data_IF_989294879450
#
_entry.id   IF_989294879450
#
_cell.length_a   1.000
_cell.length_b   1.000
_cell.length_c   1.000
_cell.angle_alpha   90.00
_cell.angle_beta   90.00
_cell.angle_gamma   90.00
#
_symmetry.space_group_name_H-M   'P 1'
#
loop_
_entity.id
_entity.type
_entity.pdbx_description
1 polymer ?
#
# COMPACT_ATOMS: atom_id res chain seq x y z
N UNK A 1 4.65 7.56 4.10
CA UNK A 1 5.59 8.22 2.48
C UNK A 1 6.11 9.47 2.81
N UNK A 2 5.18 10.15 2.48
CA UNK A 2 5.44 11.79 2.28
C UNK A 2 6.44 12.23 3.08
N UNK A 3 5.97 11.94 4.05
CA UNK A 3 7.16 12.37 5.58
C UNK A 3 8.32 12.03 5.31
N UNK A 4 8.79 10.43 4.94
CA UNK A 4 9.95 10.19 4.66
C UNK A 4 10.33 10.46 2.88
N UNK A 5 10.04 11.22 2.59
CA UNK A 5 10.61 11.82 1.04
C UNK A 5 10.68 13.94 1.24
N UNK A 6 10.80 13.90 2.58
CA UNK A 6 11.22 15.21 2.96
C UNK A 6 10.04 16.33 3.53
N UNK A 7 8.28 16.06 3.11
CA UNK A 7 7.41 16.45 3.80
C UNK A 7 7.71 16.57 5.40
N UNK A 8 7.12 17.53 5.51
CA UNK A 8 6.82 18.22 6.56
C UNK A 8 5.68 17.95 7.33
N UNK A 9 5.17 16.73 8.00
CA UNK A 9 3.90 16.59 8.03
C UNK A 9 2.94 16.66 9.27
N UNK A 10 2.04 17.41 9.99
CA UNK A 10 1.70 17.64 10.64
C UNK A 10 0.45 16.70 11.05
N UNK A 11 0.07 15.59 12.06
CA UNK A 11 -0.63 15.03 11.91
C UNK A 11 -2.01 15.41 13.36
N UNK A 12 -2.49 15.75 12.96
CA UNK A 12 -3.79 16.25 13.51
C UNK A 12 -4.67 15.44 14.37
N UNK A 13 -4.83 15.36 15.20
CA UNK A 13 -5.63 14.16 16.24
C UNK A 13 -6.62 15.19 17.29
N UNK A 14 -7.52 14.51 17.88
CA UNK A 14 -8.16 14.40 19.04
C UNK A 14 -7.31 14.85 20.18
N UNK A 15 -7.97 15.33 20.88
CA UNK A 15 -7.27 15.69 22.41
C UNK A 15 -6.88 14.52 23.15
N UNK A 16 -7.69 13.46 22.99
CA UNK A 16 -7.96 12.72 23.80
C UNK A 16 -6.96 11.03 22.50
N UNK A 17 -6.26 11.67 21.65
CA UNK A 17 -5.88 10.88 20.43
C UNK A 17 -6.11 9.86 19.77
N UNK A 18 -5.90 9.67 18.51
CA UNK A 18 -6.62 8.87 17.56
C UNK A 18 -6.71 7.47 18.22
N UNK A 19 -8.07 6.16 17.73
CA UNK A 19 -8.10 5.39 18.15
C UNK A 19 -7.37 4.40 17.83
N UNK A 20 -6.14 4.25 16.65
CA UNK A 20 -5.24 3.42 16.19
C UNK A 20 -4.05 3.52 17.74
N UNK A 21 -4.18 4.53 18.64
CA UNK A 21 -3.28 5.13 19.24
C UNK A 21 -3.69 4.05 20.47
N UNK A 22 -4.99 3.81 20.81
CA UNK A 22 -5.78 3.19 22.20
C UNK A 22 -5.03 2.00 22.12
N UNK A 23 -5.08 0.83 21.35
CA UNK A 23 -5.54 -0.80 20.91
C UNK A 23 -3.99 -1.08 21.11
N UNK A 24 -2.68 -1.19 21.91
CA UNK A 24 -2.04 -1.53 21.91
C UNK A 24 -0.86 -1.44 23.21
N UNK A 25 0.06 -2.86 23.51
CA UNK A 25 0.81 -2.65 24.77
C UNK A 25 1.43 -1.83 24.74
N UNK A 26 1.57 -1.04 25.95
CA UNK A 26 2.65 0.28 26.16
C UNK A 26 1.90 1.48 25.24
N UNK A 27 0.74 1.34 24.90
CA UNK A 27 0.35 2.70 24.15
C UNK A 27 0.95 2.68 22.64
N UNK A 28 1.33 1.78 21.83
CA UNK A 28 2.19 2.01 20.43
C UNK A 28 1.59 0.87 20.22
N UNK A 29 0.49 1.06 19.27
CA UNK A 29 0.08 -0.21 18.00
C UNK A 29 0.79 -0.22 16.86
N UNK A 30 1.90 -1.19 16.40
CA UNK A 30 2.29 -1.80 15.47
C UNK A 30 1.75 -0.97 14.30
N UNK A 31 0.51 -1.06 13.49
CA UNK A 31 -0.05 0.09 12.37
C UNK A 31 0.34 1.45 12.91
N UNK A 32 -0.14 1.77 13.61
CA UNK A 32 -0.08 3.19 13.81
C UNK A 32 1.85 3.38 13.76
N UNK A 33 2.54 3.13 14.68
CA UNK A 33 4.27 2.62 14.65
C UNK A 33 4.10 3.13 13.05
N UNK A 34 3.97 2.01 12.35
CA UNK A 34 4.51 1.99 10.56
C UNK A 34 3.65 2.53 10.14
N UNK A 35 2.89 2.97 9.92
CA UNK A 35 1.97 4.51 9.07
C UNK A 35 2.69 5.91 9.83
N UNK A 36 2.97 5.82 11.00
CA UNK A 36 3.27 7.38 11.86
C UNK A 36 4.70 8.01 11.85
N UNK A 37 5.28 7.43 11.45
CA UNK A 37 7.10 7.98 11.36
C UNK A 37 7.40 9.08 10.64
N UNK A 38 8.18 9.85 11.64
CA UNK A 38 8.67 11.06 11.14
C UNK A 38 7.27 12.35 11.11
N UNK A 39 6.79 12.19 11.48
CA UNK A 39 5.48 12.88 11.42
C UNK A 39 5.32 13.75 12.85
N UNK A 40 5.06 15.36 12.95
CA UNK A 40 4.56 16.00 14.04
C UNK A 40 3.18 15.97 14.25
N UNK A 41 2.81 15.86 15.90
CA UNK A 41 1.71 15.67 16.33
C UNK A 41 1.14 16.68 16.82
N UNK A 42 -0.05 17.07 16.48
CA UNK A 42 -0.99 18.49 17.10
C UNK A 42 -2.30 17.49 17.53
N UNK A 43 -2.77 17.99 18.86
CA UNK A 43 -3.82 17.20 19.17
C UNK A 43 -4.35 18.73 19.44
N UNK A 44 -5.91 18.74 18.91
CA UNK A 44 -7.29 20.24 18.42
C UNK A 44 -8.21 19.18 18.57
N UNK A 45 -8.83 19.59 19.50
CA UNK A 45 -10.70 19.90 19.21
C UNK A 45 -11.27 20.25 18.04
N UNK A 46 -11.59 19.68 17.22
CA UNK A 46 -12.76 20.44 15.97
C UNK A 46 -14.07 20.87 16.27
N UNK A 47 -14.35 20.38 17.21
CA UNK A 47 -15.89 20.58 17.69
C UNK A 47 -15.89 22.02 18.41
N UNK A 48 -14.64 22.68 18.72
CA UNK A 48 -14.57 23.62 19.11
C UNK A 48 -14.19 24.88 17.96
N UNK A 49 -14.57 25.93 18.21
CA UNK A 49 -14.69 27.48 17.40
C UNK A 49 -12.79 27.66 16.94
N UNK A 50 -12.31 27.98 18.39
CA UNK A 50 -10.76 27.99 18.56
C UNK A 50 -10.05 26.49 17.48
N UNK A 51 -10.49 25.85 17.88
CA UNK A 51 -9.90 24.85 17.10
C UNK A 51 -9.96 24.56 15.64
N UNK A 52 -10.95 24.97 15.02
CA UNK A 52 -11.49 24.98 13.73
C UNK A 52 -10.79 26.67 13.41
N UNK A 53 -10.76 27.68 13.87
CA UNK A 53 -10.13 28.55 13.54
C UNK A 53 -7.93 28.66 13.30
N UNK A 54 -7.74 27.88 14.33
CA UNK A 54 -6.23 27.28 14.46
C UNK A 54 -6.07 26.57 13.05
N UNK A 55 -7.22 25.20 12.83
CA UNK A 55 -6.82 24.61 11.87
C UNK A 55 -6.77 25.51 10.24
N UNK A 56 -7.64 26.84 10.12
CA UNK A 56 -7.58 27.78 8.84
C UNK A 56 -6.34 28.41 9.15
N UNK A 57 -5.76 28.78 10.18
CA UNK A 57 -4.40 29.31 10.06
C UNK A 57 -3.04 28.25 9.64
N UNK A 58 -3.39 27.25 10.57
CA UNK A 58 -2.19 26.07 10.15
C UNK A 58 -2.67 25.98 8.16
N UNK A 59 -3.73 25.98 7.53
CA UNK A 59 -4.06 26.02 6.70
C UNK A 59 -3.62 27.17 5.62
N UNK A 60 -3.39 28.24 6.18
CA UNK A 60 -2.77 29.12 5.32
C UNK A 60 -1.71 28.91 5.24
N UNK A 61 -0.73 28.40 6.15
CA UNK A 61 0.40 28.31 6.21
C UNK A 61 1.24 26.76 5.19
N UNK A 62 0.54 25.55 4.95
CA UNK A 62 0.48 24.72 4.12
C UNK A 62 0.56 24.40 2.89
N UNK A 63 1.16 23.73 2.11
CA UNK A 63 1.08 23.01 0.73
C UNK A 63 -0.10 22.62 0.79
N UNK A 64 -0.42 21.83 1.23
CA UNK A 64 -1.25 20.43 1.24
C UNK A 64 -1.73 20.12 2.65
N UNK A 65 -3.88 20.43 2.34
CA UNK A 65 -4.50 20.10 3.42
C UNK A 65 -5.24 18.76 2.79
N UNK A 66 -4.87 17.40 3.72
CA UNK A 66 -5.66 16.24 3.58
C UNK A 66 -6.49 15.77 5.00
N UNK A 67 -7.75 14.98 4.18
CA UNK A 67 -8.98 14.77 5.83
C UNK A 67 -9.18 13.39 5.00
N UNK A 68 -9.64 12.49 5.40
CA UNK A 68 -10.58 11.55 5.14
C UNK A 68 -11.44 11.16 6.16
N UNK A 69 -12.38 12.25 6.19
CA UNK A 69 -13.69 12.04 6.62
C UNK A 69 -14.86 12.08 5.81
N UNK A 70 -16.12 11.67 6.21
CA UNK A 70 -17.16 11.29 5.47
C UNK A 70 -17.63 12.42 4.86
N UNK A 71 -17.98 12.59 3.73
CA UNK A 71 -18.16 13.70 2.69
C UNK A 71 -19.55 14.88 3.81
N UNK A 72 -18.86 16.13 3.75
CA UNK A 72 -19.76 16.94 4.72
C UNK A 72 -19.29 17.40 5.38
N UNK A 73 -18.75 16.28 6.19
CA UNK A 73 -17.87 16.52 7.80
C UNK A 73 -17.28 17.65 8.03
N UNK A 74 -16.45 17.96 7.15
CA UNK A 74 -14.91 19.35 6.67
C UNK A 74 -16.09 20.07 6.52
N UNK A 75 -16.36 20.17 5.92
CA UNK A 75 -17.71 21.69 5.56
C UNK A 75 -18.61 22.15 6.30
N UNK A 76 -19.15 21.08 7.83
CA UNK A 76 -19.51 21.77 8.51
C UNK A 76 -18.69 22.01 9.88
N UNK A 77 -17.29 21.65 9.75
CA UNK A 77 -16.51 21.75 10.84
C UNK A 77 -15.56 22.99 10.05
N UNK A 78 -16.26 23.71 9.52
CA UNK A 78 -15.94 24.64 8.64
C UNK A 78 -14.09 24.59 8.19
N UNK A 79 -14.58 23.39 7.98
CA UNK A 79 -12.87 23.07 7.14
C UNK A 79 -12.99 22.40 5.92
N UNK A 80 -14.02 22.71 4.52
CA UNK A 80 -14.18 22.30 3.69
C UNK A 80 -13.09 23.07 2.75
N UNK A 81 -13.15 22.74 1.38
CA UNK A 81 -12.28 23.13 0.57
C UNK A 81 -12.34 24.72 0.12
N UNK A 82 -13.35 25.04 0.17
CA UNK A 82 -13.79 26.17 0.06
C UNK A 82 -13.40 27.15 0.91
N UNK A 83 -13.87 27.20 2.27
CA UNK A 83 -13.37 27.73 3.78
C UNK A 83 -11.46 27.26 3.83
N UNK A 84 -10.91 26.13 2.96
CA UNK A 84 -9.49 26.36 3.41
C UNK A 84 -8.66 27.22 2.08
N UNK A 85 -9.18 26.74 0.68
CA UNK A 85 -9.38 27.80 -0.06
C UNK A 85 -9.26 29.06 -0.06
N UNK A 86 -10.07 29.53 0.70
CA UNK A 86 -9.90 31.37 1.39
C UNK A 86 -8.97 31.51 1.88
N UNK A 87 -8.27 30.59 3.09
CA UNK A 87 -7.19 30.90 3.61
C UNK A 87 -5.90 30.88 2.76
N UNK A 88 -5.67 30.03 2.21
CA UNK A 88 -4.73 29.62 0.91
C UNK A 88 -5.16 29.55 -0.25
N UNK A 89 -5.36 30.26 -1.16
CA UNK A 89 -5.89 30.20 -2.51
C UNK A 89 -4.83 28.94 -2.97
N UNK A 90 -3.62 28.78 -2.83
CA UNK A 90 -2.69 28.32 -3.59
C UNK A 90 -2.56 26.36 -3.42
N UNK A 91 -3.35 26.22 -2.10
CA UNK A 91 -3.38 24.89 -0.99
C UNK A 91 -3.96 23.95 -1.86
N UNK A 92 -3.47 22.55 -2.19
CA UNK A 92 -3.98 21.08 -2.67
C UNK A 92 -4.39 20.49 -1.64
N UNK A 93 -6.08 20.69 -1.74
CA UNK A 93 -6.75 19.81 -1.17
C UNK A 93 -7.26 18.58 -1.10
N UNK A 94 -6.94 17.77 -0.48
CA UNK A 94 -6.73 16.13 -0.56
C UNK A 94 -8.22 15.54 0.47
N UNK A 95 -9.38 15.09 -0.47
CA UNK A 95 -10.14 14.22 0.45
C UNK A 95 -10.25 13.03 -0.20
N UNK A 96 -10.06 12.06 0.90
CA UNK A 96 -10.13 10.48 1.05
C UNK A 96 -11.18 10.03 1.44
N UNK A 97 -11.81 9.64 0.66
CA UNK A 97 -13.46 8.77 0.82
C UNK A 97 -13.69 7.61 0.41
N UNK A 98 -14.48 6.95 1.17
CA UNK A 98 -14.84 5.29 0.90
C UNK A 98 -15.46 5.46 -0.77
N UNK A 99 -16.42 6.13 -0.87
CA UNK A 99 -17.06 5.56 -2.27
C UNK A 99 -17.34 6.30 -2.81
N UNK A 100 -16.39 7.94 -2.94
CA UNK A 100 -17.18 8.94 -3.08
C UNK A 100 -17.73 10.14 -2.44
N UNK A 101 -17.25 11.36 -3.03
CA UNK A 101 -18.53 12.62 -2.55
C UNK A 101 -20.14 12.66 -2.81
N UNK A 102 -20.21 11.50 -3.51
CA UNK A 102 -22.28 11.18 -4.61
C UNK A 102 -21.91 9.88 -4.47
N UNK A 103 -23.50 9.61 -5.16
CA UNK A 103 -23.76 8.55 -5.78
C UNK A 103 -24.67 7.73 -4.58
N UNK A 104 -24.98 5.98 -4.97
CA UNK A 104 -25.42 5.06 -3.62
C UNK A 104 -25.08 4.88 -2.92
N UNK A 105 -23.81 5.04 -2.35
CA UNK A 105 -23.03 4.81 -1.06
C UNK A 105 -22.52 5.85 -0.79
N UNK A 106 -22.23 7.05 -1.14
CA UNK A 106 -21.61 7.96 -0.62
C UNK A 106 -21.46 8.29 1.21
N UNK A 107 -22.48 7.81 1.88
CA UNK A 107 -23.04 7.81 3.59
C UNK A 107 -22.89 6.80 4.07
N UNK A 108 -22.10 6.03 3.07
CA UNK A 108 -21.89 4.43 3.79
C UNK A 108 -20.85 4.38 4.80
N UNK A 109 -20.49 3.79 6.04
CA UNK A 109 -19.31 3.50 6.60
C UNK A 109 -18.59 2.19 5.50
N UNK A 110 -17.14 2.60 5.61
CA UNK A 110 -16.30 1.93 5.10
C UNK A 110 -15.16 1.32 5.71
N UNK A 111 -14.36 0.37 5.33
CA UNK A 111 -13.07 -0.07 6.10
C UNK A 111 -12.56 -0.86 5.00
N UNK A 112 -11.18 -1.27 5.11
CA UNK A 112 -10.40 -2.13 3.91
C UNK A 112 -11.06 -3.20 3.62
N UNK A 113 -11.49 -3.98 4.33
CA UNK A 113 -12.76 -5.22 3.95
C UNK A 113 -13.77 -5.39 3.01
N UNK A 114 -14.53 -4.32 3.33
CA UNK A 114 -15.73 -3.80 2.09
C UNK A 114 -14.96 -3.19 0.93
N UNK A 115 -13.82 -3.25 0.77
CA UNK A 115 -13.48 -2.13 -0.68
C UNK A 115 -12.82 -3.42 -1.12
N UNK A 116 -12.22 -4.29 -0.70
CA UNK A 116 -11.43 -5.38 -0.99
C UNK A 116 -12.96 -6.72 -1.68
N UNK A 117 -13.82 -6.48 -0.99
CA UNK A 117 -14.82 -7.49 -1.20
C UNK A 117 -16.05 -7.24 -2.33
N UNK A 118 -16.08 -5.27 -2.45
CA UNK A 118 -17.39 -5.07 -3.44
C UNK A 118 -16.55 -4.93 -5.32
N UNK A 119 -14.99 -4.67 -4.97
CA UNK A 119 -14.22 -4.49 -5.96
C UNK A 119 -14.06 -6.21 -6.76
N UNK A 120 -14.54 -7.02 -6.35
CA UNK A 120 -14.28 -8.22 -6.66
C UNK A 120 -13.02 -9.01 -6.45
N UNK A 121 -12.01 -8.41 -5.80
CA UNK A 121 -10.85 -9.13 -5.62
C UNK A 121 -10.84 -10.47 -4.83
N UNK A 122 -12.06 -10.23 -3.90
CA UNK A 122 -12.03 -11.76 -3.04
C UNK A 122 -12.68 -12.73 -3.77
N UNK A 123 -13.30 -12.05 -4.85
CA UNK A 123 -13.94 -13.04 -5.76
C UNK A 123 -12.55 -13.60 -6.67
N UNK A 124 -12.19 -12.72 -7.32
CA UNK A 124 -10.55 -13.05 -8.12
C UNK A 124 -9.37 -14.01 -7.75
N UNK A 125 -9.51 -14.25 -6.21
CA UNK A 125 -8.73 -15.12 -5.67
C UNK A 125 -9.12 -16.55 -5.88
N UNK A 126 -10.07 -16.72 -6.32
CA UNK A 126 -10.86 -18.41 -6.28
C UNK A 126 -10.03 -18.85 -7.52
N UNK A 127 -9.49 -20.12 -6.61
CA UNK A 127 -8.64 -21.37 -7.33
C UNK A 127 -8.59 -22.93 -6.98
N UNK A 128 -9.04 -23.67 -7.69
CA UNK A 128 -8.79 -25.23 -7.36
C UNK A 128 -8.40 -25.03 -6.12
N UNK A 129 -7.53 -24.59 -5.60
CA UNK A 129 -6.65 -25.03 -4.21
C UNK A 129 -7.95 -24.49 -3.34
N UNK A 130 -8.47 -23.26 -3.87
CA UNK A 130 -9.17 -22.78 -2.81
C UNK A 130 -10.63 -23.01 -2.81
N UNK A 131 -11.50 -23.85 -2.62
CA UNK A 131 -12.99 -23.85 -2.33
C UNK A 131 -13.43 -22.67 -2.33
N UNK A 132 -13.12 -21.75 -1.06
CA UNK A 132 -13.70 -20.78 -0.70
C UNK A 132 -12.88 -19.38 -1.20
N UNK A 133 -12.98 -18.25 -1.80
CA UNK A 133 -12.15 -16.99 -1.95
C UNK A 133 -12.54 -16.21 -0.51
N UNK A 134 -11.03 -15.60 -0.04
CA UNK A 134 -11.01 -15.00 0.93
C UNK A 134 -10.53 -13.74 0.97
N UNK A 135 -10.18 -13.41 1.87
CA UNK A 135 -9.67 -11.33 1.91
C UNK A 135 -8.67 -12.02 1.91
N UNK A 136 -7.55 -11.03 1.33
CA UNK A 136 -6.48 -10.53 1.48
C UNK A 136 -6.35 -9.99 2.78
N UNK A 137 -5.16 -10.82 3.44
CA UNK A 137 -4.96 -10.67 4.83
C UNK A 137 -4.01 -9.16 4.82
N UNK A 138 -3.98 -8.38 4.19
CA UNK A 138 -3.19 -7.23 4.74
C UNK A 138 -4.47 -6.18 3.80
N UNK A 139 -4.37 -5.00 4.47
CA UNK A 139 -4.60 -3.57 4.12
C UNK A 139 -4.47 -3.22 3.08
N UNK A 140 -4.75 -4.09 1.73
CA UNK A 140 -4.67 -3.72 0.11
C UNK A 140 -5.05 -2.87 0.06
N UNK A 141 -6.34 -2.29 0.00
CA UNK A 141 -7.28 -0.88 -0.29
C UNK A 141 -6.77 0.38 0.46
N UNK A 142 -6.65 0.26 1.57
CA UNK A 142 -5.71 1.06 2.43
C UNK A 142 -4.66 1.50 1.56
N UNK A 143 -3.59 0.92 1.13
CA UNK A 143 -2.36 0.53 0.84
C UNK A 143 -2.61 1.27 -0.63
N UNK A 144 -3.16 0.76 -1.53
CA UNK A 144 -3.58 1.29 -2.97
C UNK A 144 -4.30 2.70 -3.02
N UNK A 145 -5.14 3.00 -2.27
CA UNK A 145 -5.42 4.20 -1.41
C UNK A 145 -4.83 5.10 -1.44
N UNK A 146 -4.08 4.88 -0.35
CA UNK A 146 -2.42 5.66 -0.04
C UNK A 146 -1.63 6.04 -0.91
N UNK A 147 -1.06 5.08 -1.67
CA UNK A 147 -0.11 5.09 -2.90
C UNK A 147 -0.75 6.39 -4.18
N UNK A 148 -2.02 5.93 -4.29
CA UNK A 148 -2.47 6.53 -5.20
C UNK A 148 -2.83 8.26 -4.48
N UNK A 149 -2.88 8.59 -3.96
CA UNK A 149 -2.68 9.92 -2.72
C UNK A 149 -2.00 10.37 -2.95
N UNK A 150 -0.69 9.97 -2.38
CA UNK A 150 0.54 10.32 -2.07
C UNK A 150 1.31 10.89 -3.87
N UNK A 151 0.90 9.73 -4.68
CA UNK A 151 0.86 10.00 -6.49
C UNK A 151 0.05 11.73 -6.75
N UNK A 152 -1.06 11.47 -6.51
CA UNK A 152 -2.21 12.69 -6.77
C UNK A 152 -1.52 14.05 -5.92
N UNK A 153 -1.26 13.89 -4.65
CA UNK A 153 -0.58 15.07 -4.47
C UNK A 153 0.97 15.59 -4.89
N UNK A 154 2.09 14.59 -5.33
CA UNK A 154 2.35 15.01 -5.90
C UNK A 154 2.32 15.20 -7.39
N UNK A 155 1.81 14.90 -8.56
CA UNK A 155 1.30 15.73 -9.44
C UNK A 155 0.74 16.80 -8.96
N UNK A 156 -0.27 17.38 -8.24
CA UNK A 156 -0.91 18.70 -8.11
C UNK A 156 0.12 19.71 -7.78
N UNK A 157 1.01 19.33 -6.90
CA UNK A 157 1.93 19.77 -6.55
C UNK A 157 3.02 20.70 -7.51
N UNK A 158 3.18 19.58 -8.47
CA UNK A 158 4.22 19.85 -9.65
C UNK A 158 2.99 20.71 -10.73
N UNK A 159 2.42 20.78 -10.48
CA UNK A 159 0.94 21.70 -11.44
C UNK A 159 0.84 22.85 -11.08
N UNK A 160 1.21 23.01 -9.74
CA UNK A 160 1.24 23.87 -9.15
C UNK A 160 2.48 25.06 -9.37
N UNK A 161 3.56 24.06 -9.18
CA UNK A 161 4.56 24.66 -9.79
C UNK A 161 5.43 25.46 -10.98
N UNK A 162 4.24 24.05 -12.02
CA UNK A 162 4.18 24.91 -12.95
C UNK A 162 3.09 25.90 -13.81
N UNK A 163 2.21 26.76 -12.72
CA UNK A 163 1.98 27.82 -12.73
C UNK A 163 0.08 27.33 -12.69
N UNK A 164 -0.42 26.26 -12.77
CA UNK A 164 -1.50 25.63 -12.59
C UNK A 164 -2.53 26.27 -11.36
N UNK A 165 -1.54 26.66 -10.31
CA UNK A 165 -2.62 27.28 -9.18
C UNK A 165 -2.71 25.98 -7.88
N UNK A 166 -3.36 26.19 -6.33
CA UNK A 166 -3.51 25.29 -6.05
C UNK A 166 -5.52 24.21 -6.41
N UNK A 167 -5.41 23.10 -5.79
CA UNK A 167 -6.54 22.31 -6.74
C UNK A 167 -7.10 21.54 -5.66
N UNK A 168 -8.58 21.49 -5.89
CA UNK A 168 -9.02 20.32 -5.03
C UNK A 168 -9.07 18.62 -5.63
N UNK A 169 -8.73 17.72 -4.86
CA UNK A 169 -8.35 16.25 -5.58
C UNK A 169 -8.96 15.13 -4.26
N UNK A 170 -10.18 15.01 -5.42
CA UNK A 170 -11.12 13.44 -4.51
C UNK A 170 -10.37 12.34 -4.96
N UNK A 171 -10.06 11.38 -3.81
CA UNK A 171 -9.72 10.08 -3.78
C UNK A 171 -10.52 8.75 -3.28
N UNK A 172 -11.97 8.23 -3.83
CA UNK A 172 -12.22 7.38 -3.59
C UNK A 172 -11.64 6.20 -3.46
N UNK A 173 -11.63 5.48 -2.30
CA UNK A 173 -11.00 4.29 -1.95
C UNK A 173 -11.54 3.05 -3.10
N UNK A 174 -13.07 2.88 -3.21
CA UNK A 174 -13.21 1.99 -4.24
C UNK A 174 -12.63 2.30 -5.34
N UNK A 175 -12.41 3.90 -6.22
CA UNK A 175 -11.93 3.76 -7.52
C UNK A 175 -10.21 4.11 -7.44
N UNK A 176 -9.48 4.29 -6.32
CA UNK A 176 -8.32 3.83 -5.94
C UNK A 176 -8.12 2.61 -6.48
N UNK A 177 -8.62 1.60 -5.67
CA UNK A 177 -8.36 -0.04 -5.63
C UNK A 177 -9.37 -0.31 -6.66
N UNK A 178 -9.89 -0.28 -7.28
CA UNK A 178 -10.49 -0.56 -8.85
C UNK A 178 -9.65 -0.42 -9.66
N UNK A 179 -9.26 0.75 -9.82
CA UNK A 179 -8.03 1.26 -10.85
C UNK A 179 -6.58 0.00 -10.65
N UNK A 180 -5.86 0.04 -9.24
CA UNK A 180 -4.95 -0.14 -9.21
C UNK A 180 -5.32 -1.81 -9.34
N UNK A 181 -6.35 -2.66 -9.54
CA UNK A 181 -6.64 -4.07 -9.63
C UNK A 181 -6.90 -4.41 -10.86
N UNK A 182 -7.49 -3.28 -12.01
CA UNK A 182 -8.26 -3.58 -13.07
C UNK A 182 -7.36 -4.56 -13.99
N UNK A 183 -6.15 -3.97 -14.04
CA UNK A 183 -5.17 -4.53 -15.48
C UNK A 183 -4.85 -5.75 -15.45
N UNK A 184 -5.13 -6.67 -14.49
CA UNK A 184 -4.36 -7.98 -14.13
C UNK A 184 -6.09 -8.79 -13.03
N UNK A 185 -6.47 -8.14 -12.45
CA UNK A 185 -7.57 -8.72 -11.86
C UNK A 185 -9.38 -8.54 -12.86
N UNK A 186 -9.12 -7.92 -14.03
CA UNK A 186 -10.42 -7.93 -14.70
C UNK A 186 -9.69 -7.76 -16.38
N UNK A 187 -8.72 -8.38 -16.94
CA UNK A 187 -7.97 -8.93 -17.82
C UNK A 187 -8.89 -9.06 -18.80
N UNK A 188 -9.72 -10.46 -18.23
CA UNK A 188 -10.83 -11.41 -19.11
C UNK A 188 -12.14 -10.18 -19.22
N UNK A 189 -12.27 -9.22 -18.32
CA UNK A 189 -13.24 -8.58 -18.58
C UNK A 189 -13.05 -7.10 -19.41
N UNK A 190 -11.92 -6.61 -19.73
CA UNK A 190 -11.48 -5.75 -20.35
C UNK A 190 -12.16 -6.26 -22.11
N UNK A 191 -11.82 -6.97 -22.59
CA UNK A 191 -12.33 -7.33 -23.63
C UNK A 191 -14.17 -7.64 -23.53
N UNK A 192 -14.74 -6.98 -24.58
CA UNK A 192 -16.46 -7.08 -23.70
C UNK A 192 -16.33 -8.68 -25.28
N UNK A 193 -15.69 -8.52 -26.32
CA UNK A 193 -16.00 -10.27 -26.99
C UNK A 193 -15.45 -11.38 -26.49
N UNK A 194 -16.86 -12.47 -25.72
CA UNK A 194 -16.18 -13.61 -24.97
C UNK A 194 -14.97 -14.32 -26.02
N UNK A 195 -15.01 -14.33 -26.98
CA UNK A 195 -14.48 -15.27 -27.93
C UNK A 195 -12.89 -15.09 -28.19
N UNK A 196 -12.60 -13.65 -27.70
CA UNK A 196 -11.10 -13.06 -27.98
C UNK A 196 -10.79 -12.63 -26.22
N UNK A 197 -11.47 -12.86 -25.16
CA UNK A 197 -10.99 -12.64 -24.17
C UNK A 197 -10.24 -13.17 -23.13
N UNK A 198 -9.10 -13.06 -22.77
CA UNK A 198 -8.09 -13.67 -22.61
C UNK A 198 -8.35 -14.66 -20.98
N UNK A 199 -7.64 -15.93 -21.17
CA UNK A 199 -7.50 -16.01 -19.09
C UNK A 199 -6.76 -14.32 -18.69
N UNK A 200 -7.44 -14.66 -17.06
CA UNK A 200 -6.17 -13.57 -16.58
C UNK A 200 -5.02 -14.26 -16.39
N UNK A 201 -3.78 -13.60 -16.22
CA UNK A 201 -2.77 -13.93 -15.98
C UNK A 201 -2.29 -15.05 -14.69
N UNK A 202 -3.23 -14.37 -13.54
CA UNK A 202 -2.80 -14.62 -12.16
C UNK A 202 -3.68 -15.72 -11.57
N UNK A 203 -4.23 -16.63 -12.74
CA UNK A 203 -5.14 -17.88 -12.81
C UNK A 203 -4.18 -19.00 -13.05
N UNK A 204 -3.00 -18.29 -13.63
CA UNK A 204 -1.78 -19.46 -13.84
C UNK A 204 -0.98 -19.83 -12.41
N UNK A 205 -0.83 -18.55 -11.61
CA UNK A 205 -0.19 -19.00 -10.98
C UNK A 205 -0.26 -20.11 -9.25
N UNK A 206 1.08 -20.50 -9.18
CA UNK A 206 0.52 -21.99 -8.18
C UNK A 206 1.97 -22.32 -7.68
N UNK A 207 1.38 -22.38 -6.47
CA UNK A 207 2.16 -22.72 -5.22
C UNK A 207 2.60 -24.39 -5.34
N UNK A 208 3.67 -24.72 -5.59
CA UNK A 208 4.58 -26.07 -6.24
C UNK A 208 5.47 -26.25 -4.80
N UNK A 209 4.91 -27.77 -4.07
CA UNK A 209 5.53 -28.74 -3.05
C UNK A 209 6.72 -29.07 -4.17
N UNK A 210 7.87 -29.50 -3.04
CA UNK A 210 9.03 -29.48 -3.22
C UNK A 210 9.36 -30.82 -2.33
N UNK A 211 10.76 -31.58 -2.28
CA UNK A 211 10.93 -32.44 -1.11
C UNK A 211 10.76 -31.50 0.78
N UNK A 212 11.32 -30.28 0.15
CA UNK A 212 11.45 -30.23 1.75
C UNK A 212 10.99 -28.38 1.96
N UNK A 213 10.03 -27.89 1.17
CA UNK A 213 9.17 -26.63 0.84
C UNK A 213 8.20 -26.39 -0.29
N UNK A 214 8.33 -25.35 -0.54
CA UNK A 214 7.08 -24.50 -1.78
C UNK A 214 8.35 -24.03 -2.46
N UNK A 215 7.73 -23.24 -3.81
CA UNK A 215 8.42 -22.85 -5.32
C UNK A 215 7.14 -21.85 -5.31
N UNK A 216 7.63 -20.83 -6.29
CA UNK A 216 7.11 -20.36 -7.46
C UNK A 216 7.79 -20.36 -8.26
N UNK A 217 7.18 -20.57 -9.48
CA UNK A 217 7.87 -20.17 -10.82
C UNK A 217 7.02 -19.87 -11.59
N UNK A 218 7.18 -18.95 -13.02
CA UNK A 218 6.83 -18.40 -14.06
C UNK A 218 7.46 -18.58 -15.46
N UNK A 219 6.89 -19.08 -16.49
CA UNK A 219 7.55 -19.93 -17.58
C UNK A 219 7.29 -18.80 -18.78
N UNK A 220 7.57 -18.15 -19.62
CA UNK A 220 6.68 -17.03 -20.39
C UNK A 220 7.31 -17.69 -22.13
N UNK A 221 8.98 -17.74 -22.14
CA UNK A 221 9.00 -17.86 -23.21
C UNK A 221 9.95 -19.50 -24.02
N UNK A 222 9.78 -20.14 -25.07
CA UNK A 222 10.18 -21.35 -25.46
C UNK A 222 11.79 -21.70 -24.53
N UNK A 223 12.47 -20.81 -24.39
CA UNK A 223 13.78 -20.94 -24.28
C UNK A 223 13.83 -21.42 -22.48
N UNK A 224 12.40 -20.90 -21.91
CA UNK A 224 12.59 -20.90 -19.97
C UNK A 224 11.71 -22.35 -20.29
N UNK A 225 10.83 -22.97 -21.33
CA UNK A 225 10.06 -24.17 -21.08
C UNK A 225 11.55 -24.91 -21.36
N UNK A 226 12.63 -25.65 -22.81
CA UNK A 226 13.14 -25.48 -22.98
C UNK A 226 14.08 -26.19 -21.57
N UNK A 227 14.40 -24.72 -20.96
CA UNK A 227 15.70 -25.16 -19.57
C UNK A 227 14.52 -25.59 -18.29
N UNK A 228 13.20 -25.56 -18.45
CA UNK A 228 12.45 -26.30 -17.35
C UNK A 228 12.71 -27.94 -17.81
N UNK A 229 12.73 -28.36 -18.98
CA UNK A 229 12.85 -29.89 -19.21
C UNK A 229 14.26 -30.42 -19.14
N UNK A 230 15.31 -29.46 -18.92
CA UNK A 230 16.78 -29.94 -19.24
C UNK A 230 16.55 -29.77 -16.84
N UNK A 231 16.35 -29.06 -16.45
CA UNK A 231 16.35 -28.94 -14.90
C UNK A 231 15.97 -29.74 -14.40
N UNK A 232 14.62 -30.66 -15.01
CA UNK A 232 13.96 -31.99 -14.73
C UNK A 232 14.41 -33.03 -15.47
N UNK A 233 15.27 -33.21 -16.50
CA UNK A 233 16.09 -34.22 -17.21
C UNK A 233 15.42 -34.82 -18.06
N UNK A 234 14.19 -34.30 -18.50
CA UNK A 234 13.01 -34.55 -19.40
C UNK A 234 13.85 -34.48 -21.01
N UNK A 235 14.85 -35.03 -21.21
CA UNK A 235 15.26 -35.00 -22.69
C UNK A 235 14.33 -35.35 -23.75
N UNK A 236 13.46 -36.33 -23.35
CA UNK A 236 12.37 -36.40 -24.05
C UNK A 236 10.85 -35.42 -24.13
N UNK A 237 10.75 -34.95 -23.54
CA UNK A 237 10.49 -33.56 -23.98
C UNK A 237 10.97 -32.21 -24.47
N UNK A 238 11.88 -32.48 -24.17
CA UNK A 238 12.92 -31.43 -24.42
C UNK A 238 13.02 -31.72 -26.04
N UNK A 239 12.84 -32.88 -26.17
CA UNK A 239 13.26 -32.56 -27.88
C UNK A 239 11.93 -32.80 -29.34
N UNK A 240 10.38 -32.90 -28.41
CA UNK A 240 9.46 -32.89 -28.71
C UNK A 240 9.02 -31.45 -29.01
N UNK A 241 8.35 -31.10 -30.96
CA UNK A 241 8.33 -30.05 -30.42
C UNK A 241 6.38 -29.36 -30.00
N UNK A 242 6.03 -30.41 -29.72
CA UNK A 242 5.01 -29.93 -28.72
C UNK A 242 4.79 -29.96 -27.71
N UNK A 243 5.99 -30.29 -26.59
CA UNK A 243 6.21 -29.62 -25.39
C UNK A 243 7.56 -28.80 -25.09
N UNK A 244 8.07 -28.41 -26.38
CA UNK A 244 9.35 -27.58 -26.10
C UNK A 244 8.91 -25.95 -26.67
N UNK A 245 7.80 -25.70 -27.24
CA UNK A 245 7.33 -24.25 -27.40
C UNK A 245 5.93 -24.02 -26.83
N UNK A 246 5.88 -22.53 -26.10
CA UNK A 246 4.82 -22.16 -25.73
C UNK A 246 3.58 -22.46 -26.83
N UNK A 247 3.91 -22.21 -27.40
CA UNK A 247 2.63 -21.91 -28.57
C UNK A 247 1.72 -23.02 -29.25
N UNK A 248 2.85 -24.56 -28.60
CA UNK A 248 2.28 -26.16 -28.96
C UNK A 248 1.62 -25.82 -27.95
N UNK A 249 2.39 -25.83 -26.51
CA UNK A 249 1.78 -25.80 -25.36
C UNK A 249 0.09 -25.84 -25.58
N UNK A 250 0.17 -24.24 -25.38
CA UNK A 250 -1.29 -23.43 -25.20
C UNK A 250 -2.34 -23.66 -26.24
N UNK A 251 -2.03 -24.39 -27.47
CA UNK A 251 -3.00 -24.93 -28.33
C UNK A 251 -4.09 -26.03 -28.05
N UNK A 252 -3.18 -26.82 -26.86
CA UNK A 252 -3.91 -28.58 -26.58
C UNK A 252 -3.68 -28.11 -24.99
N UNK A 253 -5.23 -27.93 -24.30
CA UNK A 253 -5.39 -28.09 -22.76
C UNK A 253 -5.03 -29.54 -22.19
N UNK A 254 -5.33 -30.94 -23.19
CA UNK A 254 -4.45 -31.48 -22.45
C UNK A 254 -3.05 -31.71 -22.27
N UNK A 255 -2.46 -31.41 -22.99
CA UNK A 255 -0.75 -31.67 -23.31
C UNK A 255 -0.38 -30.48 -22.38
N UNK A 256 -1.52 -29.29 -22.12
CA UNK A 256 -0.91 -27.98 -21.22
C UNK A 256 -0.84 -28.80 -19.94
N UNK A 257 -2.09 -29.57 -19.24
CA UNK A 257 -1.93 -30.23 -18.03
C UNK A 257 -0.76 -31.04 -18.33
N UNK A 258 -0.73 -32.23 -18.56
CA UNK A 258 0.48 -32.73 -19.21
C UNK A 258 1.56 -32.12 -18.92
N UNK A 259 2.02 -31.19 -19.07
CA UNK A 259 3.18 -30.31 -18.94
C UNK A 259 3.26 -29.75 -17.44
N UNK A 260 2.15 -29.79 -16.91
CA UNK A 260 2.01 -28.84 -15.52
C UNK A 260 2.10 -30.13 -14.88
N UNK A 261 1.51 -31.26 -14.55
CA UNK A 261 1.60 -32.49 -14.01
C UNK A 261 3.07 -33.13 -13.79
N UNK A 262 4.13 -32.83 -15.16
CA UNK A 262 5.31 -33.51 -15.31
C UNK A 262 6.08 -32.70 -14.57
N UNK A 263 6.22 -31.18 -14.90
CA UNK A 263 6.59 -30.28 -13.77
C UNK A 263 6.03 -30.33 -12.84
N UNK A 264 5.34 -30.52 -11.97
CA UNK A 264 5.18 -30.38 -10.71
C UNK A 264 5.84 -32.08 -9.90
N UNK A 265 5.66 -32.97 -10.66
CA UNK A 265 6.42 -34.20 -11.04
C UNK A 265 7.67 -34.07 -10.23
N UNK A 266 8.39 -33.52 -10.89
CA UNK A 266 9.67 -33.37 -11.60
C UNK A 266 9.92 -32.34 -10.03
N UNK A 267 9.48 -31.67 -9.78
CA UNK A 267 9.82 -31.04 -8.76
C UNK A 267 9.46 -30.98 -7.53
N UNK A 268 8.29 -32.16 -7.10
CA UNK A 268 8.31 -32.41 -6.01
C UNK A 268 9.54 -33.30 -5.25
N UNK A 269 10.26 -33.86 -6.40
CA UNK A 269 11.12 -34.82 -6.03
C UNK A 269 12.72 -33.96 -5.99
N UNK A 270 12.69 -32.53 -5.82
CA UNK A 270 14.03 -31.76 -5.62
C UNK A 270 13.83 -31.41 -4.51
N UNK A 271 14.75 -30.48 -3.33
CA UNK A 271 15.15 -29.53 -2.28
C UNK A 271 14.99 -28.47 -2.98
N UNK A 272 14.43 -27.26 -2.36
CA UNK A 272 13.88 -26.48 -2.74
C UNK A 272 14.68 -25.44 -3.04
N UNK A 273 15.96 -25.44 -2.51
CA UNK A 273 17.50 -25.32 -3.01
C UNK A 273 17.59 -25.32 -4.36
N UNK A 274 17.94 -26.35 -4.68
CA UNK A 274 18.60 -26.81 -5.89
C UNK A 274 17.20 -26.72 -6.98
N UNK A 275 16.19 -27.20 -7.08
CA UNK A 275 15.37 -26.21 -7.64
C UNK A 275 15.58 -24.79 -8.04
N UNK A 276 15.85 -24.01 -7.37
CA UNK A 276 15.81 -22.34 -7.54
C UNK A 276 17.53 -22.38 -7.96
N UNK A 277 18.36 -23.24 -7.80
CA UNK A 277 19.67 -23.05 -7.99
C UNK A 277 19.44 -23.43 -9.85
N UNK A 278 18.69 -24.40 -10.32
CA UNK A 278 18.83 -24.81 -11.43
C UNK A 278 17.97 -24.09 -12.18
N UNK A 279 17.08 -23.52 -11.79
CA UNK A 279 15.82 -22.82 -12.41
C UNK A 279 16.79 -21.48 -12.83
N UNK A 280 17.44 -20.77 -12.22
CA UNK A 280 17.90 -19.41 -12.16
C UNK A 280 19.23 -19.68 -13.04
N UNK A 281 20.18 -20.88 -13.24
CA UNK A 281 20.80 -21.03 -14.10
C UNK A 281 20.36 -21.38 -15.82
N UNK A 282 18.69 -21.31 -15.68
CA UNK A 282 18.23 -21.38 -17.04
C UNK A 282 17.68 -20.42 -17.16
N UNK A 283 17.56 -19.56 -16.39
CA UNK A 283 17.00 -17.76 -16.79
C UNK A 283 15.63 -18.14 -16.52
N UNK A 284 14.94 -19.22 -15.67
CA UNK A 284 13.98 -19.24 -15.14
C UNK A 284 13.32 -18.90 -14.10
N UNK A 285 12.40 -17.22 -14.03
CA UNK A 285 12.04 -16.76 -12.68
C UNK A 285 11.02 -17.64 -11.55
N UNK A 286 12.53 -17.84 -10.47
CA UNK A 286 11.46 -18.79 -9.31
C UNK A 286 11.68 -18.21 -8.03
N UNK A 287 11.46 -18.66 -7.09
CA UNK A 287 11.66 -18.22 -5.64
C UNK A 287 10.80 -19.24 -4.90
N UNK A 288 11.63 -18.96 -3.49
CA UNK A 288 10.97 -19.96 -2.79
C UNK A 288 9.74 -19.36 -1.78
N UNK A 289 8.73 -20.29 -1.18
CA UNK A 289 8.19 -19.47 -0.64
C UNK A 289 8.22 -19.20 1.08
N UNK A 290 8.99 -18.13 1.57
CA UNK A 290 9.12 -18.22 2.64
C UNK A 290 8.17 -17.53 3.79
N UNK A 291 8.38 -18.33 4.69
CA UNK A 291 7.34 -17.69 6.45
C UNK A 291 7.94 -16.47 6.36
N UNK A 292 6.61 -15.62 6.68
CA UNK A 292 7.03 -14.18 6.97
C UNK A 292 8.54 -14.10 7.91
N UNK A 293 8.65 -14.80 9.22
CA UNK A 293 10.38 -14.92 9.92
C UNK A 293 11.09 -14.91 8.88
N UNK A 294 11.18 -15.59 7.77
CA UNK A 294 12.28 -16.34 7.58
C UNK A 294 12.93 -15.02 6.16
N UNK A 295 11.93 -13.94 5.81
CA UNK A 295 12.09 -12.86 5.23
C UNK A 295 13.08 -12.03 5.75
N UNK A 296 12.84 -11.56 7.03
CA UNK A 296 14.18 -11.13 8.35
C UNK A 296 15.87 -11.77 7.97
N UNK A 297 15.60 -12.91 7.49
CA UNK A 297 17.21 -13.49 7.21
C UNK A 297 17.78 -14.13 5.93
N UNK A 298 16.27 -13.57 4.72
CA UNK A 298 17.00 -13.90 3.72
C UNK A 298 17.90 -12.81 2.81
N UNK A 299 19.21 -13.89 2.60
CA UNK A 299 20.26 -12.84 2.19
C UNK A 299 20.03 -11.49 1.36
N UNK A 300 19.01 -11.38 0.28
CA UNK A 300 18.67 -10.36 -0.41
C UNK A 300 18.07 -9.42 0.26
N UNK A 301 17.04 -9.63 1.28
CA UNK A 301 16.78 -8.49 2.23
C UNK A 301 17.57 -7.61 3.05
N UNK A 302 18.16 -8.70 3.69
CA UNK A 302 19.64 -8.22 3.93
C UNK A 302 20.98 -7.12 4.02
N UNK A 303 20.81 -7.90 2.29
CA UNK A 303 21.62 -6.76 1.63
C UNK A 303 21.22 -5.70 0.95
N UNK A 304 19.99 -5.66 0.77
CA UNK A 304 19.16 -4.34 0.54
C UNK A 304 18.68 -3.70 1.50
N UNK A 305 19.25 -3.44 2.66
CA UNK A 305 19.32 -2.48 4.43
C UNK A 305 17.49 -2.57 4.54
N UNK A 306 16.62 -3.78 4.27
CA UNK A 306 15.19 -2.63 4.09
C UNK A 306 14.81 -2.66 5.70
N UNK A 307 15.27 -3.59 6.40
CA UNK A 307 14.75 -3.60 7.37
C UNK A 307 15.81 -3.09 8.97
N UNK A 308 14.99 -1.92 9.39
CA UNK A 308 15.90 -0.94 10.31
C UNK A 308 15.40 -1.01 11.56
N UNK A 309 16.71 -1.38 12.56
CA UNK A 309 16.04 -1.81 14.19
C UNK A 309 16.40 -0.48 15.16
N UNK A 310 15.48 0.02 15.53
CA UNK A 310 15.55 1.02 16.58
C UNK A 310 14.82 1.11 17.81
N UNK A 311 15.44 1.70 18.55
CA UNK A 311 14.54 1.98 20.59
C UNK A 311 13.80 2.38 20.31
N UNK A 312 12.28 2.35 20.73
CA UNK A 312 11.45 3.24 20.74
C UNK A 312 11.55 3.37 22.55
N UNK A 313 11.14 4.89 22.73
CA UNK A 313 11.23 5.28 24.33
C UNK A 313 10.34 4.55 25.26
N UNK A 314 9.49 3.90 24.51
CA UNK A 314 8.35 3.51 25.77
C UNK A 314 8.47 1.79 25.13
N UNK A 315 7.96 1.52 23.83
CA UNK A 315 7.68 0.39 23.06
C UNK A 315 8.89 -0.73 23.17
N UNK A 316 10.46 -0.32 23.70
CA UNK A 316 11.25 -1.33 23.35
C UNK A 316 11.90 -1.24 22.10
N UNK A 317 12.91 -2.46 21.61
CA UNK A 317 13.16 -2.43 20.32
C UNK A 317 12.10 -2.73 19.51
N UNK A 318 12.34 -2.18 18.07
CA UNK A 318 11.20 -2.19 16.63
C UNK A 318 12.12 -2.53 15.78
N UNK A 319 10.94 -3.23 14.99
CA UNK A 319 11.44 -3.20 13.62
C UNK A 319 10.64 -2.68 12.52
N UNK A 320 11.21 -1.76 11.38
CA UNK A 320 10.32 -1.30 10.61
C UNK A 320 11.31 -0.73 9.32
N UNK A 321 10.50 -1.37 7.94
CA UNK A 321 11.16 -0.53 6.38
C UNK A 321 11.66 0.96 6.23
N UNK A 322 12.94 0.81 6.33
CA UNK A 322 12.94 2.32 5.43
C UNK A 322 12.12 2.33 4.16
N UNK A 323 12.15 3.87 4.31
CA UNK A 323 11.53 4.19 2.74
C UNK A 323 12.48 3.14 1.75
N UNK A 324 11.26 2.78 0.78
CA UNK A 324 11.83 1.90 -0.64
C UNK A 324 12.71 2.30 -1.47
N UNK A 325 12.03 3.27 -2.18
CA UNK A 325 12.94 4.22 -2.92
C UNK A 325 14.26 4.66 -2.57
N UNK A 326 15.12 4.72 -3.51
CA UNK A 326 16.87 5.49 -3.52
C UNK A 326 16.57 6.51 -4.31
N UNK A 327 16.97 7.93 -3.37
CA UNK A 327 17.36 9.09 -4.77
C UNK A 327 18.69 9.42 -4.23
N UNK A 328 19.04 9.69 -5.54
CA UNK A 328 20.72 9.58 -5.60
C UNK A 328 20.80 11.28 -5.49
N UNK A 329 20.35 12.18 -5.22
CA UNK A 329 20.08 13.64 -4.61
C UNK A 329 19.81 13.89 -3.76
N UNK A 330 18.37 13.75 -3.70
CA UNK A 330 17.55 13.86 -2.34
C UNK A 330 17.19 12.44 -1.48
N UNK A 331 17.87 11.53 -1.21
CA UNK A 331 17.47 10.37 -0.40
C UNK A 331 16.85 10.52 0.54
N UNK A 332 15.90 9.69 0.62
CA UNK A 332 14.55 9.56 1.50
C UNK A 332 15.14 9.27 2.75
N UNK A 333 14.56 9.69 3.91
CA UNK A 333 15.36 9.38 5.10
C UNK A 333 14.20 8.84 6.10
N UNK A 334 14.84 7.41 6.82
CA UNK A 334 14.21 7.35 7.99
C UNK A 334 14.14 7.32 9.09
N UNK A 335 12.82 8.16 9.75
CA UNK A 335 12.66 8.98 10.65
C UNK A 335 11.62 8.02 11.72
N UNK A 336 12.44 7.77 12.54
CA UNK A 336 11.69 6.45 13.33
C UNK A 336 10.47 7.52 14.23
N UNK A 337 10.86 8.18 14.69
CA UNK A 337 10.08 8.89 15.66
C UNK A 337 8.82 9.00 15.65
N UNK A 338 7.84 8.32 16.49
CA UNK A 338 6.42 8.44 16.40
C UNK A 338 5.75 9.28 17.45
N UNK A 339 5.31 10.81 17.37
CA UNK A 339 5.09 11.77 18.21
C UNK A 339 3.92 10.80 19.18
N UNK A 340 3.71 11.26 20.30
CA UNK A 340 2.92 11.05 21.31
C UNK A 340 1.85 12.13 21.13
N UNK A 341 0.62 11.72 21.27
CA UNK A 341 -0.86 12.73 20.83
C UNK A 341 -0.02 13.97 22.05
N UNK A 342 -0.09 15.04 20.84
CA UNK A 342 -0.32 16.51 21.09
C UNK A 342 1.58 16.91 21.61
N UNK A 343 2.33 16.23 21.27
CA UNK A 343 3.83 16.29 21.54
C UNK A 343 4.43 17.29 20.94
N UNK A 344 3.69 18.05 20.01
CA UNK A 344 4.15 18.85 19.08
C UNK A 344 3.52 20.21 18.93
N UNK A 345 2.76 20.06 20.14
CA UNK A 345 1.83 21.49 20.35
C UNK A 345 2.05 22.58 20.30
N UNK A 346 2.93 22.96 21.63
CA UNK A 346 3.69 24.22 21.86
C UNK A 346 5.16 24.92 20.53
N UNK A 347 5.51 23.95 19.77
CA UNK A 347 6.35 24.34 18.96
C UNK A 347 5.68 24.52 17.66
N UNK A 348 4.08 24.03 17.49
CA UNK A 348 3.68 24.28 16.20
C UNK A 348 3.16 25.68 16.48
N UNK A 349 2.18 25.76 17.59
CA UNK A 349 1.68 26.85 17.87
C UNK A 349 2.61 28.13 17.87
N UNK A 350 3.83 27.92 18.60
CA UNK A 350 4.86 28.72 18.25
C UNK A 350 5.32 29.61 17.25
N UNK A 351 5.14 28.05 15.88
CA UNK A 351 5.37 28.57 14.94
C UNK A 351 3.96 29.60 14.23
N UNK A 352 3.20 29.35 14.71
CA UNK A 352 1.94 29.94 13.78
C UNK A 352 2.31 31.37 15.05
N UNK A 353 3.31 31.67 15.89
CA UNK A 353 3.03 33.17 16.80
C UNK A 353 2.39 33.23 17.80
N UNK A 354 2.10 32.36 18.44
CA UNK A 354 1.44 32.10 19.78
C UNK A 354 2.33 31.91 20.72
N UNK A 355 2.44 33.02 21.99
CA UNK A 355 3.29 33.31 23.29
C UNK A 355 2.58 31.98 24.01
N UNK A 356 3.42 31.71 24.98
CA UNK A 356 2.99 30.56 26.08
C UNK A 356 1.95 30.71 27.26
N UNK A 357 1.26 32.17 27.01
CA UNK A 357 0.66 32.53 27.88
C UNK A 357 -0.53 32.25 26.96
N UNK A 358 -1.13 32.40 25.80
CA UNK A 358 -2.22 32.15 24.87
C UNK A 358 -2.17 30.69 24.35
N UNK A 359 -0.88 29.54 24.38
CA UNK A 359 -0.73 28.52 24.52
C UNK A 359 -1.85 27.92 25.67
N UNK A 360 -1.09 28.42 27.10
CA UNK A 360 -1.70 27.81 28.09
C UNK A 360 -3.52 27.59 28.43
N UNK A 361 -3.95 29.22 27.24
CA UNK A 361 -4.88 29.64 27.43
C UNK A 361 -6.20 28.55 26.78
N UNK A 362 -5.53 28.21 25.70
CA UNK A 362 -6.23 27.26 24.64
C UNK A 362 -6.30 25.53 25.07
N UNK A 363 -4.71 25.05 25.95
CA UNK A 363 -4.80 24.26 27.01
C UNK A 363 -6.05 23.91 28.04
N UNK A 364 -6.27 25.76 28.63
CA UNK A 364 -7.07 25.42 29.76
C UNK A 364 -8.25 25.49 29.39
N UNK A 365 -8.79 26.11 28.10
CA UNK A 365 -10.20 25.81 27.43
C UNK A 365 -10.43 24.13 26.92
N UNK A 366 -9.58 23.52 26.98
CA UNK A 366 -9.47 22.43 26.31
C UNK A 366 -9.18 22.08 24.23
N UNK A 367 -9.30 23.02 23.97
CA UNK A 367 -8.86 23.13 22.44
C UNK A 367 -7.78 22.40 21.68
N UNK A 368 -6.52 22.56 22.60
CA UNK A 368 -5.42 21.44 22.36
C UNK A 368 -5.36 21.09 23.50
N UNK A 369 -3.80 19.91 23.25
CA UNK A 369 -3.42 18.95 24.76
C UNK A 369 -2.27 18.84 24.31
#
# INVERSE_FOLDING_TARGET
MLAEQGADVLKIEPPGGELLRLHGPNHVMSLHANCNRGKRCLAVDLSDQDGTDLMLQLAATCDVFVENFRPGVTDRLGLGYEAVKAANPDIVYCSVYGFGSTGPYCDRAVLDPVIQAITGMVAGQASPALPFPDLIRTLIADKSTAYTVAQAITAALLARERGAGGQFIEVPMLDATLAWYWPDGFSDLTQEDPTIAPRRAPDNYQLIETLDGRVVYYVATDKQVQGMWRVLGRDDLLADPNFNQISAIGKDAARAIAVGEAIHAGIAAMKTADVIEQMAAEGIPCGPVLERVEVMSDPQVMHNDIVVEWNHPTAGPLRQPRPAARFSETPGEFRPQIGVTGEHTDEILGELGYDDAAIAMLRGAGTVS
#
